data_IF_608978812047
#
_entry.id   IF_608978812047
#
_cell.length_a   1.000
_cell.length_b   1.000
_cell.length_c   1.000
_cell.angle_alpha   90.00
_cell.angle_beta   90.00
_cell.angle_gamma   90.00
#
_symmetry.space_group_name_H-M   'P 1'
#
loop_
_entity.id
_entity.type
_entity.pdbx_description
1 polymer ?
#
# COMPACT_ATOMS: atom_id res chain seq x y z
N UNK A 1 -5.47 7.58 -1.87
CA UNK A 1 -6.90 7.87 -1.00
C UNK A 1 -7.03 9.46 -1.02
N UNK A 2 -8.20 10.21 -0.37
CA UNK A 2 -8.64 11.75 0.09
C UNK A 2 -8.27 11.72 1.56
N UNK A 3 -7.93 12.38 2.04
CA UNK A 3 -8.15 12.86 3.29
C UNK A 3 -9.81 12.80 3.45
N UNK A 4 -10.16 11.61 4.51
CA UNK A 4 -11.00 11.51 5.36
C UNK A 4 -11.03 12.07 6.89
N UNK A 5 -11.66 12.55 7.53
CA UNK A 5 -11.78 13.10 8.78
C UNK A 5 -11.35 11.94 9.67
N UNK A 6 -10.37 12.15 10.44
CA UNK A 6 -9.96 10.88 11.67
C UNK A 6 -11.06 11.40 12.66
N UNK A 7 -11.98 10.30 13.09
CA UNK A 7 -12.70 10.16 14.80
C UNK A 7 -11.62 10.57 15.66
N UNK A 8 -11.91 11.87 16.30
CA UNK A 8 -11.26 12.64 17.13
C UNK A 8 -10.77 11.13 18.56
N UNK A 9 -10.77 9.79 18.38
CA UNK A 9 -10.36 8.69 19.24
C UNK A 9 -9.07 8.08 18.14
N UNK A 10 -8.67 8.68 17.23
CA UNK A 10 -7.53 8.13 16.66
C UNK A 10 -6.46 8.80 17.30
N UNK A 11 -5.42 7.67 17.64
CA UNK A 11 -3.79 7.88 17.86
C UNK A 11 -3.34 9.13 17.19
N UNK A 12 -2.17 9.88 18.18
CA UNK A 12 -1.70 10.86 17.20
C UNK A 12 -0.97 10.11 16.13
N UNK A 13 -0.12 10.91 15.01
CA UNK A 13 0.70 10.55 13.84
C UNK A 13 1.69 10.00 14.69
N UNK A 14 2.81 10.54 15.42
CA UNK A 14 3.51 10.18 16.35
C UNK A 14 3.93 8.65 17.52
N UNK A 15 2.30 8.83 17.98
CA UNK A 15 1.87 7.12 18.77
C UNK A 15 2.11 6.50 17.64
N UNK A 16 1.26 6.29 16.50
CA UNK A 16 1.18 5.25 15.44
C UNK A 16 2.50 4.84 15.15
N UNK A 17 3.23 5.57 14.56
CA UNK A 17 4.76 5.41 14.50
C UNK A 17 5.65 4.82 15.45
N UNK A 18 5.44 5.48 16.90
CA UNK A 18 6.00 4.70 17.81
C UNK A 18 5.73 3.24 18.16
N UNK A 19 4.14 3.01 18.15
CA UNK A 19 3.84 1.31 18.11
C UNK A 19 3.85 0.90 17.44
N UNK A 20 3.76 1.09 15.63
CA UNK A 20 4.57 0.64 14.94
C UNK A 20 6.38 0.03 15.06
N UNK A 21 6.78 1.06 15.33
CA UNK A 21 7.87 1.10 15.95
C UNK A 21 8.49 -0.58 16.98
N UNK A 22 7.90 -0.28 18.26
CA UNK A 22 7.66 -1.15 19.05
C UNK A 22 7.07 -2.78 18.05
N UNK A 23 6.42 -2.79 17.47
CA UNK A 23 5.70 -4.12 16.51
C UNK A 23 7.21 -4.56 16.10
N UNK A 24 7.62 -3.82 14.97
CA UNK A 24 8.40 -4.41 14.09
C UNK A 24 10.05 -4.83 15.03
N UNK A 25 10.31 -4.49 16.07
CA UNK A 25 11.40 -4.76 16.58
C UNK A 25 11.32 -5.72 17.68
N UNK A 26 10.27 -6.47 17.21
CA UNK A 26 10.79 -7.79 17.94
C UNK A 26 11.00 -8.58 16.55
N UNK A 27 10.68 -8.28 15.39
CA UNK A 27 11.19 -9.70 14.72
C UNK A 27 12.93 -9.80 15.09
N UNK A 28 12.90 -11.56 14.81
CA UNK A 28 13.97 -11.66 15.23
C UNK A 28 15.07 -12.28 13.29
N UNK A 29 13.89 -12.47 12.70
CA UNK A 29 14.05 -12.40 11.17
C UNK A 29 14.59 -11.25 10.54
N UNK A 30 16.11 -11.12 9.79
CA UNK A 30 16.76 -10.01 9.19
C UNK A 30 15.74 -10.14 7.85
N UNK A 31 14.67 -9.43 8.28
CA UNK A 31 13.77 -9.06 7.00
C UNK A 31 13.47 -7.63 6.98
N UNK A 32 13.73 -7.04 6.13
CA UNK A 32 14.09 -5.36 5.73
C UNK A 32 12.79 -4.62 5.92
N UNK A 33 12.09 -4.50 7.39
CA UNK A 33 11.14 -3.69 7.57
C UNK A 33 11.52 -2.58 7.43
N UNK A 34 11.94 -1.66 6.18
CA UNK A 34 11.77 -0.04 6.38
C UNK A 34 10.92 0.97 6.53
N UNK A 35 11.39 1.67 7.75
CA UNK A 35 10.14 2.56 8.13
C UNK A 35 10.12 3.93 7.33
N UNK A 36 9.26 4.47 7.02
CA UNK A 36 8.57 6.13 6.68
C UNK A 36 8.41 6.78 8.07
N UNK A 37 9.32 6.96 8.39
CA UNK A 37 9.50 8.29 9.62
C UNK A 37 9.23 9.39 8.64
N UNK A 38 9.57 9.86 7.62
CA UNK A 38 9.15 10.77 6.98
C UNK A 38 7.74 11.10 6.81
N UNK A 39 6.70 10.22 6.41
CA UNK A 39 5.30 9.64 5.94
C UNK A 39 4.56 10.60 7.08
N UNK A 40 4.77 9.84 8.59
CA UNK A 40 4.41 9.94 9.60
C UNK A 40 4.55 11.38 10.12
N UNK A 41 5.47 12.17 9.90
CA UNK A 41 5.89 13.62 10.41
C UNK A 41 5.34 14.67 10.05
N UNK A 42 5.16 13.97 8.59
CA UNK A 42 4.62 15.84 7.25
C UNK A 42 3.84 16.43 8.26
N UNK A 43 3.33 17.40 8.32
CA UNK A 43 2.49 18.64 8.88
C UNK A 43 1.03 18.69 7.93
N UNK A 44 0.76 17.48 6.93
CA UNK A 44 0.06 17.88 5.88
C UNK A 44 -0.10 16.55 5.48
N UNK A 45 -1.23 15.85 5.20
CA UNK A 45 -1.99 14.84 4.25
C UNK A 45 -0.87 14.51 3.37
N UNK A 46 -0.33 13.43 2.62
CA UNK A 46 0.12 13.16 1.49
C UNK A 46 -1.18 11.65 0.89
N UNK A 47 -1.46 12.10 -0.43
CA UNK A 47 -1.68 11.28 -1.28
C UNK A 47 -1.04 10.07 -1.49
N UNK A 48 -1.60 8.70 -1.37
CA UNK A 48 -0.89 7.51 -1.58
C UNK A 48 0.19 7.29 -2.58
N UNK A 49 -0.07 7.97 -3.71
CA UNK A 49 0.81 7.81 -5.15
C UNK A 49 2.17 8.83 -4.86
N UNK A 50 1.77 9.85 -4.36
CA UNK A 50 3.16 10.84 -3.90
C UNK A 50 4.36 10.24 -2.80
N UNK A 51 3.41 9.71 -2.09
CA UNK A 51 4.36 8.82 -0.97
C UNK A 51 5.33 7.60 -2.00
N UNK A 52 4.62 6.91 -2.72
CA UNK A 52 4.70 5.65 -3.87
C UNK A 52 6.15 6.50 -4.11
N UNK A 53 6.27 7.24 -5.37
CA UNK A 53 6.77 8.26 -6.02
C UNK A 53 7.67 8.41 -4.98
N UNK A 54 7.71 9.10 -3.81
CA UNK A 54 8.55 9.66 -3.08
C UNK A 54 9.81 8.67 -2.78
N UNK A 55 9.18 7.22 -2.23
CA UNK A 55 9.90 6.18 -1.95
C UNK A 55 11.04 5.38 -3.33
N UNK A 56 9.60 5.79 -4.47
CA UNK A 56 10.69 4.85 -5.59
C UNK A 56 12.31 5.49 -5.61
N UNK A 57 11.67 7.30 -5.73
CA UNK A 57 13.08 8.07 -6.08
C UNK A 57 13.82 8.37 -5.19
N UNK A 58 13.71 7.51 -4.01
CA UNK A 58 14.74 7.87 -2.84
C UNK A 58 15.73 6.31 -3.44
N UNK A 59 14.93 5.76 -3.62
CA UNK A 59 15.60 3.99 -3.46
C UNK A 59 16.79 4.28 -4.85
N UNK A 60 16.31 4.98 -6.00
CA UNK A 60 16.74 5.36 -7.51
C UNK A 60 17.80 6.28 -6.97
N UNK A 61 17.91 7.34 -5.81
CA UNK A 61 19.23 8.20 -5.52
C UNK A 61 20.44 7.24 -5.12
N UNK A 62 19.62 6.51 -4.01
CA UNK A 62 20.77 6.03 -3.09
C UNK A 62 21.34 5.08 -3.74
N UNK A 63 21.45 4.39 -5.18
CA UNK A 63 22.24 3.48 -6.26
C UNK A 63 21.60 2.04 -5.95
N UNK A 64 20.98 1.93 -4.85
CA UNK A 64 20.76 0.49 -4.48
C UNK A 64 19.84 -0.33 -5.39
N UNK A 65 19.61 0.31 -6.74
CA UNK A 65 19.02 -0.11 -7.79
C UNK A 65 19.10 0.62 -9.07
N UNK A 66 19.53 -0.36 -10.23
CA UNK A 66 20.06 -0.07 -11.14
C UNK A 66 18.76 -0.03 -12.07
N UNK A 67 17.85 0.98 -12.22
CA UNK A 67 17.14 1.34 -12.77
C UNK A 67 15.78 0.29 -13.07
N UNK A 68 16.07 -0.83 -13.04
CA UNK A 68 14.81 -1.92 -13.44
C UNK A 68 15.44 -3.21 -12.74
N UNK A 69 15.90 -3.14 -11.63
CA UNK A 69 16.14 -4.54 -10.24
C UNK A 69 14.54 -4.42 -9.49
N UNK A 70 14.32 -2.93 -9.21
CA UNK A 70 14.06 -2.74 -7.79
C UNK A 70 12.24 -2.58 -8.28
N UNK A 71 11.11 -3.03 -7.66
CA UNK A 71 10.03 -2.75 -7.79
C UNK A 71 9.09 -2.33 -6.49
N UNK A 72 8.63 -0.76 -6.56
CA UNK A 72 8.01 -0.53 -5.36
C UNK A 72 6.73 -0.76 -5.87
N UNK A 73 5.88 -1.83 -4.63
CA UNK A 73 4.51 -2.33 -4.94
C UNK A 73 3.85 -1.48 -3.54
N UNK A 74 2.25 -1.32 -3.88
CA UNK A 74 1.59 -0.58 -2.89
C UNK A 74 1.05 -2.00 -2.05
N UNK A 75 1.49 -2.52 -0.67
CA UNK A 75 1.15 -3.50 0.23
C UNK A 75 -0.34 -2.79 1.01
N UNK A 76 -1.34 -3.73 0.81
CA UNK A 76 -3.07 -3.17 1.33
C UNK A 76 -3.77 -4.60 1.78
N UNK A 77 -4.57 -4.26 2.70
CA UNK A 77 -5.87 -5.42 3.31
C UNK A 77 -6.62 -5.15 1.42
N UNK A 78 -7.88 -6.25 1.56
CA UNK A 78 -9.03 -5.94 0.68
C UNK A 78 -10.02 -4.79 1.28
N UNK A 79 -9.96 -3.85 2.21
CA UNK A 79 -10.88 -3.14 2.85
C UNK A 79 -9.94 -1.92 2.27
N UNK A 80 -8.85 -1.41 1.79
CA UNK A 80 -8.35 -0.42 1.08
C UNK A 80 -8.85 -0.67 -0.57
N UNK A 81 -8.50 -1.66 -0.80
CA UNK A 81 -8.93 -2.20 -2.55
C UNK A 81 -10.33 -2.15 -2.64
N UNK A 82 -11.04 -2.31 -1.34
CA UNK A 82 -12.51 -1.56 -2.05
C UNK A 82 -12.75 0.01 -1.90
N UNK A 83 -12.27 0.27 -1.21
CA UNK A 83 -12.11 1.77 -1.23
C UNK A 83 -11.70 2.61 -2.80
N UNK A 84 -11.04 2.05 -3.46
CA UNK A 84 -10.78 2.37 -4.88
C UNK A 84 -11.92 2.67 -5.58
N UNK A 85 -12.99 1.65 -5.54
CA UNK A 85 -14.45 1.78 -5.99
C UNK A 85 -15.37 2.78 -5.16
N UNK A 86 -14.91 3.63 -4.29
CA UNK A 86 -15.83 4.38 -3.30
C UNK A 86 -16.03 6.20 -4.00
N UNK A 87 -16.51 6.87 -4.32
CA UNK A 87 -16.54 8.02 -4.95
C UNK A 87 -15.96 8.74 -3.87
N UNK A 88 -15.26 9.87 -4.81
CA UNK A 88 -15.13 10.63 -4.08
C UNK A 88 -13.49 10.57 -3.36
N UNK A 89 -13.78 9.07 -3.07
CA UNK A 89 -12.20 8.78 -2.11
C UNK A 89 -10.76 8.67 -2.42
N UNK A 90 -11.26 8.73 -3.91
CA UNK A 90 -9.76 8.38 -4.75
C UNK A 90 -9.93 8.83 -6.23
N UNK A 91 -8.88 9.65 -6.81
CA UNK A 91 -8.81 10.40 -8.30
C UNK A 91 -8.28 9.14 -9.10
N UNK A 92 -9.28 8.74 -10.37
CA UNK A 92 -9.69 7.71 -11.06
C UNK A 92 -7.89 7.47 -11.13
N UNK A 93 -7.51 8.41 -12.04
CA UNK A 93 -6.35 8.48 -12.73
C UNK A 93 -4.72 7.84 -11.98
N UNK A 94 -5.30 8.57 -10.43
CA UNK A 94 -4.01 7.99 -9.66
C UNK A 94 -4.16 6.43 -8.98
N UNK A 95 -5.09 6.49 -8.95
CA UNK A 95 -5.03 4.25 -9.29
C UNK A 95 -4.90 3.84 -10.44
N UNK A 96 -4.74 4.59 -11.60
CA UNK A 96 -4.47 3.70 -12.85
C UNK A 96 -3.00 3.76 -12.72
N UNK A 97 -2.51 4.89 -12.21
CA UNK A 97 -0.86 5.26 -12.18
C UNK A 97 -0.55 4.69 -10.92
N UNK A 98 -0.61 4.00 -9.11
CA UNK A 98 -0.66 3.21 -8.80
C UNK A 98 -0.47 1.86 -9.39
N UNK A 99 -2.01 1.41 -9.72
CA UNK A 99 -1.45 0.12 -10.67
C UNK A 99 -0.31 -0.31 -11.78
N UNK A 100 -0.62 0.66 -12.75
CA UNK A 100 0.55 0.50 -13.71
C UNK A 100 1.99 0.69 -13.12
N UNK A 101 2.14 1.71 -12.51
CA UNK A 101 3.43 1.96 -12.56
C UNK A 101 4.42 1.28 -11.22
N UNK A 102 3.35 0.68 -10.28
CA UNK A 102 4.20 0.52 -8.68
C UNK A 102 3.22 -1.07 -8.72
N UNK A 103 2.26 -1.33 -8.64
CA UNK A 103 1.52 -2.52 -8.89
C UNK A 103 0.97 -2.97 -7.13
N UNK A 104 -0.01 -3.28 -6.98
CA UNK A 104 -1.07 -3.46 -6.24
C UNK A 104 -0.67 -5.60 -4.93
N UNK A 105 -0.32 -5.25 -4.14
CA UNK A 105 -0.18 -6.61 -3.34
C UNK A 105 -1.31 -6.16 -2.72
N UNK A 106 -2.66 -6.84 -2.44
CA UNK A 106 -3.68 -7.36 -1.64
C UNK A 106 -3.57 -8.49 -0.55
N UNK A 107 -3.60 -8.60 0.22
CA UNK A 107 -4.01 -9.54 1.41
C UNK A 107 -5.32 -9.46 1.42
N UNK A 108 -5.82 -10.73 1.49
CA UNK A 108 -7.25 -11.11 1.07
C UNK A 108 -7.35 -10.90 3.11
N UNK A 109 -8.91 -10.60 3.21
CA UNK A 109 -9.25 -10.60 5.02
C UNK A 109 -10.03 -11.78 4.60
N UNK A 110 -10.54 -12.68 5.69
CA UNK A 110 -11.53 -13.59 5.80
C UNK A 110 -12.86 -12.97 5.20
N UNK A 111 -13.70 -13.95 4.66
CA UNK A 111 -14.88 -13.03 4.35
C UNK A 111 -15.00 -12.14 3.28
N UNK A 112 -13.60 -11.98 2.07
CA UNK A 112 -13.84 -11.02 1.54
C UNK A 112 -13.58 -11.62 0.33
N UNK A 113 -14.23 -11.64 -0.59
CA UNK A 113 -13.68 -12.24 -1.91
C UNK A 113 -13.21 -10.94 -3.07
N UNK A 114 -11.73 -11.08 -3.17
CA UNK A 114 -10.81 -10.01 -3.81
C UNK A 114 -10.89 -10.01 -5.45
N UNK A 115 -11.56 -11.03 -6.48
CA UNK A 115 -12.14 -11.19 -7.28
C UNK A 115 -13.35 -10.66 -7.11
N UNK A 116 -14.23 -10.93 -6.65
CA UNK A 116 -15.60 -9.67 -7.35
C UNK A 116 -15.25 -8.95 -6.86
N UNK A 117 -14.11 -8.21 -5.80
CA UNK A 117 -14.29 -6.35 -5.75
C UNK A 117 -13.37 -5.93 -6.51
N UNK A 118 -12.32 -7.08 -7.92
CA UNK A 118 -11.75 -6.10 -9.15
C UNK A 118 -13.05 -6.22 -9.86
N UNK A 119 -13.89 -7.44 -10.13
CA UNK A 119 -14.48 -7.14 -11.15
C UNK A 119 -15.96 -6.18 -10.66
N UNK A 120 -15.81 -5.97 -9.83
CA UNK A 120 -17.09 -4.46 -9.51
C UNK A 120 -16.80 -3.51 -9.94
N UNK A 121 -15.40 -2.90 -10.55
CA UNK A 121 -14.78 -1.56 -10.61
C UNK A 121 -14.39 -1.92 -11.94
N UNK A 122 -15.02 -0.72 -13.18
CA UNK A 122 -14.08 -0.80 -14.31
C UNK A 122 -12.19 -0.39 -13.66
N UNK A 123 -12.40 0.55 -12.79
CA UNK A 123 -11.04 1.09 -12.35
C UNK A 123 -10.19 0.63 -12.21
N UNK A 124 -10.71 -1.02 -11.49
CA UNK A 124 -10.11 -2.13 -10.66
C UNK A 124 -9.85 -2.71 -11.69
N UNK A 125 -10.73 -3.01 -12.32
CA UNK A 125 -10.35 -4.19 -13.66
C UNK A 125 -9.52 -3.77 -14.32
N UNK A 126 -9.04 -2.36 -14.85
CA UNK A 126 -7.67 -2.35 -15.07
C UNK A 126 -6.18 -2.65 -14.46
N UNK A 127 -6.19 -2.94 -13.05
CA UNK A 127 -5.33 -3.39 -12.54
C UNK A 127 -5.26 -5.25 -12.25
N UNK A 128 -6.10 -5.32 -12.82
CA UNK A 128 -6.22 -7.34 -12.80
C UNK A 128 -4.84 -8.04 -12.89
N UNK A 129 -3.98 -7.53 -13.68
CA UNK A 129 -3.12 -7.78 -13.96
C UNK A 129 -1.86 -7.98 -13.08
N UNK A 130 -1.58 -6.88 -11.63
CA UNK A 130 -0.69 -6.92 -10.69
C UNK A 130 -0.78 -7.25 -9.84
N UNK A 131 -2.13 -8.08 -9.43
CA UNK A 131 -2.21 -8.55 -8.06
C UNK A 131 -2.15 -9.74 -7.83
N UNK A 132 -0.86 -9.60 -6.95
CA UNK A 132 -0.61 -11.28 -6.78
C UNK A 132 -1.41 -11.81 -5.09
N UNK A 133 -2.00 -12.52 -4.57
CA UNK A 133 -2.63 -12.76 -3.39
C UNK A 133 -1.91 -13.41 -3.02
N UNK A 134 -1.24 -12.83 -2.07
CA UNK A 134 -0.08 -13.28 -1.15
C UNK A 134 -0.40 -15.20 -0.59
N UNK A 135 -2.11 -15.10 -0.36
CA UNK A 135 -2.15 -16.70 -0.43
C UNK A 135 -1.73 -17.79 -1.27
N UNK A 136 -1.94 -17.34 -2.13
CA UNK A 136 -0.95 -18.11 -3.56
C UNK A 136 -0.30 -18.26 -3.20
N UNK A 137 0.95 -17.53 -2.79
CA UNK A 137 2.31 -17.71 -2.49
C UNK A 137 2.70 -18.19 -1.31
N UNK A 138 2.14 -18.11 -0.10
CA UNK A 138 2.11 -19.32 0.76
C UNK A 138 1.45 -19.96 1.54
N UNK A 139 0.79 -21.00 0.26
CA UNK A 139 0.28 -22.15 0.54
C UNK A 139 1.03 -22.74 -0.24
N UNK A 140 2.40 -23.14 -0.55
CA UNK A 140 2.76 -24.83 -1.13
C UNK A 140 2.02 -25.68 -0.45
N UNK A 141 0.85 -26.07 -1.11
CA UNK A 141 0.30 -27.46 -1.20
C UNK A 141 1.74 -28.91 -1.64
N UNK A 142 1.79 -28.94 -0.16
CA UNK A 142 2.30 -30.64 -0.17
C UNK A 142 1.25 -31.68 0.20
#
# INVERSE_FOLDING_TARGET
>A
MQRRALSSSALSPAARFQQSSAACSRDQGGHGILRGSEEAMQKGYQRTLTVLSRIRNALCKDGLADGGSLKVMLLCGSDLLESFSTPGEWIPDQIRTICKDFGVICIRREGKDVEKIISSSVTLSECRVIMTSLWSLLTTED
#
